data_IF_798921182899
#
_entry.id   IF_798921182899
#
_cell.length_a   1.000
_cell.length_b   1.000
_cell.length_c   1.000
_cell.angle_alpha   90.00
_cell.angle_beta   90.00
_cell.angle_gamma   90.00
#
_symmetry.space_group_name_H-M   'P 1'
#
loop_
_entity.id
_entity.type
_entity.pdbx_description
1 polymer ?
#
# COMPACT_ATOMS: atom_id res chain seq x y z
N UNK A 1 -21.10 22.82 -17.56
CA UNK A 1 -20.06 22.70 -17.10
C UNK A 1 -20.05 23.03 -15.14
N UNK A 2 -20.88 23.51 -14.85
CA UNK A 2 -21.33 24.31 -13.51
C UNK A 2 -21.55 22.81 -12.60
N UNK A 3 -22.46 21.44 -13.52
CA UNK A 3 -22.56 20.62 -12.25
C UNK A 3 -21.65 19.83 -12.26
N UNK A 4 -20.57 19.64 -13.24
CA UNK A 4 -18.98 19.03 -13.15
C UNK A 4 -18.23 19.43 -12.24
N UNK A 5 -18.56 20.49 -11.98
CA UNK A 5 -17.06 21.46 -10.99
C UNK A 5 -18.04 21.22 -9.62
N UNK A 6 -18.92 21.53 -9.24
CA UNK A 6 -19.74 21.29 -8.12
C UNK A 6 -19.78 20.01 -7.85
N UNK A 7 -20.08 18.75 -8.62
CA UNK A 7 -19.73 17.48 -8.02
C UNK A 7 -18.34 17.25 -7.96
N UNK A 8 -17.56 17.40 -8.48
CA UNK A 8 -15.97 17.48 -8.18
C UNK A 8 -15.57 18.27 -6.65
N UNK A 9 -15.88 19.42 -6.28
CA UNK A 9 -15.77 20.16 -4.79
C UNK A 9 -16.83 19.30 -3.42
N UNK A 10 -18.12 18.46 -3.88
CA UNK A 10 -18.20 17.76 -3.24
C UNK A 10 -17.49 16.24 -2.68
N UNK A 11 -17.23 15.69 -3.82
CA UNK A 11 -16.32 14.51 -3.71
C UNK A 11 -14.84 14.82 -3.05
N UNK A 12 -14.16 16.04 -3.37
CA UNK A 12 -13.26 16.27 -2.79
C UNK A 12 -13.80 16.84 -1.33
N UNK A 13 -14.29 17.62 -1.09
CA UNK A 13 -14.98 17.77 0.66
C UNK A 13 -15.38 15.88 1.26
N UNK A 14 -16.23 15.07 0.79
CA UNK A 14 -16.52 14.05 1.31
C UNK A 14 -14.55 13.06 1.89
N UNK A 15 -14.55 12.92 0.80
CA UNK A 15 -12.92 12.68 1.14
C UNK A 15 -11.75 13.45 2.02
N UNK A 16 -12.02 14.61 2.26
CA UNK A 16 -11.78 15.48 3.16
C UNK A 16 -11.77 15.16 4.54
N UNK A 17 -13.14 14.98 4.47
CA UNK A 17 -14.07 14.53 6.18
C UNK A 17 -13.61 13.31 6.03
N UNK A 18 -14.08 12.24 5.58
CA UNK A 18 -12.51 10.64 5.60
C UNK A 18 -11.59 11.14 6.45
N UNK A 19 -10.82 11.83 5.87
CA UNK A 19 -9.35 11.64 6.31
C UNK A 19 -9.21 12.40 7.69
N UNK A 20 -9.75 13.48 7.68
CA UNK A 20 -9.80 14.22 9.26
C UNK A 20 -10.61 13.31 10.24
N UNK A 21 -11.60 12.67 9.79
CA UNK A 21 -11.93 11.56 10.85
C UNK A 21 -11.42 10.61 11.08
N UNK A 22 -10.45 10.09 10.23
CA UNK A 22 -9.00 9.25 10.60
C UNK A 22 -8.14 9.79 11.74
N UNK A 23 -7.59 10.82 11.12
CA UNK A 23 -6.76 11.72 11.82
C UNK A 23 -7.11 11.92 13.22
N UNK A 24 -8.35 12.33 13.63
CA UNK A 24 -8.72 12.78 14.86
C UNK A 24 -8.88 11.29 15.95
N UNK A 25 -9.54 10.37 15.26
CA UNK A 25 -9.41 9.19 15.96
C UNK A 25 -8.03 8.48 16.35
N UNK A 26 -6.79 8.61 15.79
CA UNK A 26 -5.62 8.70 16.20
C UNK A 26 -4.81 8.98 17.02
N UNK A 27 -5.42 10.60 17.61
CA UNK A 27 -4.67 11.01 18.40
C UNK A 27 -5.13 10.46 19.98
N UNK A 28 -5.98 10.07 20.51
CA UNK A 28 -6.76 8.61 21.57
C UNK A 28 -5.73 7.82 21.86
N UNK A 29 -5.38 7.25 21.00
CA UNK A 29 -4.37 5.82 21.02
C UNK A 29 -4.15 4.96 19.39
N UNK A 30 -2.84 5.17 19.45
CA UNK A 30 -2.63 4.81 18.06
C UNK A 30 -2.47 2.87 17.92
N UNK A 31 -3.54 2.71 17.39
CA UNK A 31 -3.32 1.08 17.07
C UNK A 31 -2.47 0.80 15.39
N UNK A 32 -2.22 -0.50 15.29
CA UNK A 32 -1.67 -0.90 14.32
C UNK A 32 -2.62 -1.07 12.81
N UNK A 33 -4.24 -1.65 13.65
CA UNK A 33 -5.28 -1.11 12.48
C UNK A 33 -4.87 0.41 11.83
N UNK A 34 -5.16 1.37 13.01
CA UNK A 34 -5.15 2.24 12.81
C UNK A 34 -4.43 3.11 11.96
N UNK A 35 -2.97 2.55 12.04
CA UNK A 35 -1.56 3.29 11.26
C UNK A 35 -1.98 2.17 9.55
N UNK A 36 -2.48 0.88 9.29
CA UNK A 36 -3.00 0.43 8.39
C UNK A 36 -3.81 0.92 7.58
N UNK A 37 -4.73 1.77 8.16
CA UNK A 37 -5.90 3.08 7.20
C UNK A 37 -5.40 3.56 7.00
N UNK A 38 -4.90 4.64 7.81
CA UNK A 38 -4.22 5.68 7.59
C UNK A 38 -3.26 5.73 5.97
N UNK A 39 -2.23 4.75 5.94
CA UNK A 39 -1.42 4.66 4.97
C UNK A 39 -2.10 4.26 3.73
N UNK A 40 -2.89 3.02 3.64
CA UNK A 40 -4.25 3.27 2.80
C UNK A 40 -4.39 3.49 2.15
N UNK A 41 -5.29 4.54 2.75
CA UNK A 41 -5.96 5.85 2.01
C UNK A 41 -4.84 6.78 1.26
N UNK A 42 -3.58 7.12 1.68
CA UNK A 42 -2.63 8.10 1.12
C UNK A 42 -1.99 7.14 -0.05
N UNK A 43 -2.06 5.95 0.02
CA UNK A 43 -1.51 5.18 -0.96
C UNK A 43 -2.46 5.07 -2.21
N UNK A 44 -3.70 4.84 -1.78
CA UNK A 44 -4.95 5.02 -3.02
C UNK A 44 -4.88 6.52 -3.52
N UNK A 45 -5.07 7.10 -2.88
CA UNK A 45 -5.19 8.71 -3.26
C UNK A 45 -3.75 9.33 -4.51
N UNK A 46 -2.71 8.91 -3.79
CA UNK A 46 -1.52 8.56 -4.86
C UNK A 46 -1.46 7.87 -5.82
N UNK A 47 -1.99 6.67 -5.70
CA UNK A 47 -2.56 5.77 -7.25
C UNK A 47 -3.20 6.23 -8.27
N UNK A 48 -4.15 6.84 -7.98
CA UNK A 48 -5.34 7.55 -8.41
C UNK A 48 -5.04 8.73 -9.15
N UNK A 49 -3.96 9.45 -8.67
CA UNK A 49 -3.21 10.64 -9.25
C UNK A 49 -4.11 11.94 -8.61
N UNK A 50 -4.65 12.02 -7.50
CA UNK A 50 -5.80 12.89 -7.36
C UNK A 50 -5.18 13.32 -5.67
N UNK A 51 -4.17 13.37 -5.49
CA UNK A 51 -3.14 13.35 -4.03
C UNK A 51 -2.71 15.26 -3.75
N UNK A 52 -2.80 15.55 -4.74
CA UNK A 52 -2.53 17.06 -5.40
C UNK A 52 -3.93 17.83 -4.44
N UNK A 53 -4.93 17.14 -4.15
CA UNK A 53 -6.47 18.24 -3.42
C UNK A 53 -6.14 17.88 -1.88
N UNK A 54 -5.47 16.94 -1.56
CA UNK A 54 -5.12 16.07 -0.16
C UNK A 54 -3.89 16.53 0.88
N UNK A 55 -3.48 17.24 -0.15
CA UNK A 55 -1.89 17.86 0.57
C UNK A 55 -1.49 18.06 2.56
N UNK A 56 -2.42 19.08 2.53
CA UNK A 56 -2.43 18.69 3.96
C UNK A 56 -3.14 18.01 4.99
N UNK A 57 -3.67 17.17 4.57
CA UNK A 57 -4.55 15.68 5.35
C UNK A 57 -3.01 14.70 5.14
N UNK A 58 -2.55 14.38 3.87
CA UNK A 58 -1.33 13.30 3.36
C UNK A 58 -0.53 13.78 4.25
N UNK A 59 -0.18 15.29 4.52
CA UNK A 59 1.21 15.71 5.41
C UNK A 59 0.68 15.28 6.84
N UNK A 60 -0.37 15.69 7.24
CA UNK A 60 -0.71 15.49 8.36
C UNK A 60 -0.23 13.66 9.01
N UNK A 61 -0.94 12.92 7.66
CA UNK A 61 -0.88 11.66 8.19
C UNK A 61 0.53 11.31 8.24
N UNK A 62 1.61 11.28 7.32
CA UNK A 62 2.90 11.09 7.23
C UNK A 62 3.73 11.30 7.96
N UNK A 63 3.68 12.81 8.65
CA UNK A 63 3.88 13.14 9.90
C UNK A 63 3.92 12.20 10.95
N UNK A 64 2.45 11.85 11.61
CA UNK A 64 1.90 11.11 12.20
C UNK A 64 2.46 9.92 11.96
N UNK A 65 2.58 9.13 11.20
CA UNK A 65 3.27 7.64 11.32
C UNK A 65 4.65 7.86 11.00
N UNK A 66 5.63 8.76 10.77
CA UNK A 66 6.69 9.37 10.63
C UNK A 66 7.00 9.15 12.33
N UNK A 67 6.67 9.37 12.89
CA UNK A 67 6.90 10.13 14.81
C UNK A 67 6.45 8.39 15.08
N UNK A 68 5.75 7.72 14.86
CA UNK A 68 5.22 6.43 15.18
C UNK A 68 7.03 5.67 14.64
N UNK A 69 7.15 5.67 13.09
CA UNK A 69 8.01 5.04 12.90
C UNK A 69 9.29 5.01 13.84
N UNK A 70 9.57 6.25 14.08
CA UNK A 70 11.11 6.51 14.92
C UNK A 70 10.92 6.71 16.31
N UNK A 71 9.90 7.01 16.69
CA UNK A 71 9.75 6.69 18.20
C UNK A 71 9.88 5.09 18.59
N UNK A 72 9.07 4.51 18.04
CA UNK A 72 8.82 2.57 17.96
C UNK A 72 9.20 1.79 16.89
N UNK A 73 9.95 2.26 16.00
CA UNK A 73 9.95 1.56 14.69
C UNK A 73 11.31 1.35 14.27
N UNK A 74 12.20 1.50 15.40
CA UNK A 74 13.54 0.80 14.97
C UNK A 74 13.96 -0.22 16.35
N UNK A 75 12.94 -0.38 17.05
CA UNK A 75 12.78 -1.71 18.03
C UNK A 75 12.06 -2.33 18.16
N UNK A 76 10.52 -2.08 16.97
CA UNK A 76 9.27 -3.16 16.23
C UNK A 76 9.24 -2.87 15.51
N UNK A 77 8.62 -3.63 14.59
CA UNK A 77 7.70 -2.69 13.37
C UNK A 77 6.59 -2.34 13.75
N UNK A 78 6.10 -1.17 13.11
CA UNK A 78 4.85 -0.72 13.01
C UNK A 78 3.72 -1.63 12.64
N UNK A 79 3.76 -3.37 12.69
CA UNK A 79 2.89 -3.99 12.63
C UNK A 79 2.89 -5.40 12.10
N UNK A 80 2.57 -5.98 11.20
CA UNK A 80 2.29 -6.83 10.18
C UNK A 80 3.31 -6.62 9.30
N UNK A 81 3.83 -7.86 8.13
CA UNK A 81 4.70 -7.15 7.31
C UNK A 81 3.92 -6.39 6.02
N UNK A 82 2.68 -6.61 6.18
CA UNK A 82 1.86 -5.51 5.00
C UNK A 82 1.92 -4.15 5.86
N UNK A 83 1.86 -3.81 6.61
CA UNK A 83 1.67 -2.72 7.35
C UNK A 83 2.79 -1.48 6.92
N UNK A 84 3.91 -2.71 8.00
CA UNK A 84 5.50 -2.36 7.39
C UNK A 84 6.08 -2.01 6.27
N UNK A 85 5.71 -3.08 4.94
CA UNK A 85 6.04 -2.51 4.03
C UNK A 85 5.68 -1.24 3.29
N UNK A 86 3.73 -1.45 3.18
CA UNK A 86 3.40 -0.38 3.14
C UNK A 86 3.79 1.17 3.68
N UNK A 87 4.29 1.23 4.95
CA UNK A 87 4.61 2.15 5.65
C UNK A 87 5.79 2.71 4.84
N UNK A 88 6.77 2.09 4.70
CA UNK A 88 8.28 1.89 4.70
C UNK A 88 7.85 2.63 2.93
N UNK A 89 7.25 2.03 2.09
CA UNK A 89 7.03 2.47 0.56
C UNK A 89 6.24 3.80 0.62
N UNK A 90 5.56 4.01 1.21
CA UNK A 90 4.99 5.11 1.48
C UNK A 90 5.52 6.57 2.24
N UNK A 91 6.26 6.06 3.06
CA UNK A 91 7.19 7.72 3.73
C UNK A 91 8.36 7.30 2.48
N UNK A 92 9.29 6.29 2.40
CA UNK A 92 10.18 6.72 1.35
C UNK A 92 9.78 7.43 0.05
N UNK A 93 8.43 7.13 -0.36
CA UNK A 93 8.36 8.06 -1.64
C UNK A 93 7.77 9.40 -1.51
N UNK A 94 7.86 9.40 -0.20
CA UNK A 94 7.04 11.17 0.04
C UNK A 94 8.94 11.44 1.08
N UNK A 95 9.57 10.70 0.77
CA UNK A 95 11.02 11.85 0.83
C UNK A 95 11.85 11.65 2.40
N UNK A 96 10.64 10.78 3.39
CA UNK A 96 11.07 10.87 4.57
C UNK A 96 12.26 9.33 4.48
N UNK A 97 13.23 9.55 5.48
CA UNK A 97 14.42 8.46 6.25
C UNK A 97 13.91 7.61 6.44
N UNK A 98 13.67 6.38 5.91
CA UNK A 98 13.45 5.17 6.41
C UNK A 98 14.50 4.03 6.33
N UNK A 99 14.97 3.43 7.42
CA UNK A 99 15.42 2.12 7.24
C UNK A 99 15.06 1.34 6.62
N UNK A 100 15.56 0.06 5.58
CA UNK A 100 15.25 -1.17 4.82
C UNK A 100 15.18 -1.98 5.86
N UNK A 101 16.55 -2.06 7.36
CA UNK A 101 16.31 -2.71 8.46
C UNK A 101 15.24 -3.37 8.94
N UNK A 102 13.98 -2.75 9.13
CA UNK A 102 12.97 -2.45 9.47
C UNK A 102 12.26 -3.86 9.03
N UNK A 103 12.95 -4.61 7.60
CA UNK A 103 12.50 -5.83 7.21
C UNK A 103 13.34 -7.01 7.76
N UNK A 104 14.69 -6.59 8.68
CA UNK A 104 15.16 -7.75 9.12
C UNK A 104 14.64 -9.09 10.31
N UNK A 105 13.25 -8.41 11.09
CA UNK A 105 12.40 -9.20 12.10
C UNK A 105 11.62 -10.14 11.11
N UNK A 106 11.78 -10.24 9.65
CA UNK A 106 10.59 -10.78 8.72
C UNK A 106 11.54 -11.91 8.24
N UNK A 107 12.81 -12.30 9.05
CA UNK A 107 13.76 -13.20 8.69
C UNK A 107 13.48 -14.34 9.80
N UNK A 108 13.94 -15.69 9.05
CA UNK A 108 13.93 -16.59 9.89
C UNK A 108 15.18 -16.88 10.86
N UNK A 109 15.74 -17.65 11.40
CA UNK A 109 17.16 -17.75 12.51
C UNK A 109 18.23 -18.38 11.46
N UNK A 110 17.73 -18.93 10.02
CA UNK A 110 18.62 -18.59 8.82
C UNK A 110 18.88 -17.43 8.00
N UNK A 111 18.24 -16.63 8.47
CA UNK A 111 18.36 -15.28 8.18
C UNK A 111 17.62 -15.05 6.60
N UNK A 112 16.76 -16.07 6.19
CA UNK A 112 15.76 -16.22 5.39
C UNK A 112 14.52 -15.28 5.32
N UNK A 113 13.69 -14.35 4.59
CA UNK A 113 12.94 -14.14 4.71
C UNK A 113 11.45 -15.34 4.71
N UNK A 114 10.87 -14.91 5.81
CA UNK A 114 9.80 -15.93 6.21
C UNK A 114 8.32 -15.07 6.35
N UNK A 115 7.61 -16.28 6.18
CA UNK A 115 5.50 -15.68 6.52
C UNK A 115 5.33 -16.85 6.50
N UNK A 116 4.70 -17.03 7.84
CA UNK A 116 3.55 -18.42 8.13
C UNK A 116 2.90 -18.44 6.91
N UNK A 117 2.11 -19.47 6.60
CA UNK A 117 1.14 -20.16 6.27
C UNK A 117 0.06 -19.42 7.10
N UNK A 118 -1.01 -18.83 6.22
CA UNK A 118 -2.10 -18.02 6.99
C UNK A 118 -3.68 -18.92 5.95
N UNK A 119 -4.39 -18.84 6.76
CA UNK A 119 -5.65 -19.54 5.98
C UNK A 119 -6.35 -18.40 5.23
N UNK A 120 -5.72 -16.89 5.45
CA UNK A 120 -5.99 -15.56 4.72
C UNK A 120 -5.34 -15.55 3.66
N UNK A 121 -5.12 -15.80 2.55
CA UNK A 121 -4.32 -16.09 1.07
C UNK A 121 -4.86 -15.07 0.59
N UNK A 122 -5.63 -14.16 0.67
CA UNK A 122 -5.74 -12.47 0.16
C UNK A 122 -4.74 -11.90 0.77
N UNK A 123 -5.13 -11.57 2.55
CA UNK A 123 -4.01 -11.11 3.19
C UNK A 123 -2.71 -11.05 3.16
N UNK A 124 -1.99 -12.69 2.61
CA UNK A 124 -0.66 -12.69 2.54
C UNK A 124 -0.42 -12.02 0.99
N UNK A 125 -1.12 -12.51 0.08
CA UNK A 125 -1.07 -11.86 -0.99
C UNK A 125 -0.73 -10.30 -1.04
N UNK A 126 -1.58 -9.54 -0.67
CA UNK A 126 -1.74 -8.44 -0.37
C UNK A 126 -0.65 -7.94 0.49
N UNK A 127 0.09 -8.80 1.29
CA UNK A 127 1.52 -8.69 2.31
C UNK A 127 2.69 -8.73 1.06
N UNK A 128 2.71 -10.09 0.51
CA UNK A 128 3.43 -9.92 -0.56
C UNK A 128 3.83 -8.88 -1.78
N UNK A 129 2.68 -8.65 -2.07
CA UNK A 129 2.66 -7.41 -3.06
C UNK A 129 2.82 -6.31 -2.72
N UNK A 130 2.98 -5.82 -1.37
CA UNK A 130 3.67 -4.51 -0.58
C UNK A 130 4.87 -4.76 -0.75
N UNK A 131 5.79 -5.54 -0.15
CA UNK A 131 6.89 -6.22 0.37
C UNK A 131 7.63 -6.09 -0.82
N UNK A 132 7.05 -6.38 -2.57
CA UNK A 132 7.47 -6.30 -3.98
C UNK A 132 7.71 -4.76 -3.99
N UNK A 133 6.72 -4.35 -3.82
CA UNK A 133 6.42 -3.01 -4.24
C UNK A 133 7.61 -1.85 -3.45
N UNK A 134 7.61 -2.46 -2.07
CA UNK A 134 8.66 -1.87 -1.31
C UNK A 134 10.57 -2.26 -1.49
N UNK A 135 10.51 -3.35 -2.01
CA UNK A 135 12.17 -3.81 -2.29
C UNK A 135 12.20 -3.17 -3.24
N UNK A 136 11.29 -2.72 -4.77
CA UNK A 136 12.11 -1.65 -5.72
C UNK A 136 12.37 -0.34 -5.38
N UNK A 137 12.02 -0.12 -4.07
CA UNK A 137 12.73 1.26 -3.62
C UNK A 137 14.02 1.29 -3.17
N UNK A 138 14.92 0.54 -3.73
CA UNK A 138 16.36 0.18 -2.89
C UNK A 138 17.13 1.83 -3.56
N UNK A 139 18.43 1.69 -2.53
CA UNK A 139 19.22 2.54 -2.59
C UNK A 139 20.27 1.97 -2.69
N UNK A 140 21.34 2.86 -3.20
CA UNK A 140 22.65 1.36 -3.25
C UNK A 140 23.30 1.33 -2.07
N UNK A 141 23.23 1.58 -0.18
CA UNK A 141 23.38 1.07 0.36
C UNK A 141 22.40 0.16 1.10
N UNK A 142 20.94 -0.56 0.69
CA UNK A 142 20.32 -0.88 0.91
C UNK A 142 19.98 -2.32 0.36
N UNK A 143 21.09 -2.46 -0.66
CA UNK A 143 20.53 -4.21 -1.82
C UNK A 143 20.42 -4.84 -1.25
N UNK A 144 21.10 -5.39 -0.30
CA UNK A 144 20.73 -6.79 0.18
C UNK A 144 19.35 -7.10 0.52
N UNK A 145 19.13 -6.82 1.35
CA UNK A 145 18.47 -7.15 2.24
C UNK A 145 16.64 -6.26 1.27
N UNK A 146 16.70 -5.76 0.09
CA UNK A 146 15.67 -5.06 -0.40
C UNK A 146 16.12 -6.28 -1.66
N UNK A 147 16.91 -6.67 -2.28
CA UNK A 147 17.37 -7.79 -3.62
C UNK A 147 16.86 -9.54 -2.53
N UNK A 148 17.17 -9.28 -1.26
CA UNK A 148 16.59 -11.00 -0.81
C UNK A 148 14.77 -10.17 -0.25
N UNK A 149 14.46 -9.15 -0.49
CA UNK A 149 12.46 -9.19 -0.20
C UNK A 149 11.91 -9.07 -1.51
N UNK A 150 12.78 -8.61 -2.43
CA UNK A 150 12.37 -8.73 -3.98
C UNK A 150 12.05 -10.02 -4.43
N UNK A 151 12.90 -10.97 -4.20
CA UNK A 151 12.90 -12.13 -4.82
C UNK A 151 12.20 -13.33 -3.82
N UNK A 152 12.03 -12.77 -2.62
CA UNK A 152 11.30 -13.59 -1.41
C UNK A 152 9.47 -13.45 -2.09
N UNK A 153 9.35 -12.20 -2.20
CA UNK A 153 8.26 -11.41 -2.49
C UNK A 153 7.41 -12.11 -3.95
N UNK A 154 8.92 -12.31 -4.92
CA UNK A 154 8.56 -12.08 -6.95
C UNK A 154 7.51 -13.67 -6.64
N UNK A 155 8.86 -14.86 -6.11
CA UNK A 155 8.56 -16.24 -6.05
C UNK A 155 7.09 -16.66 -5.37
N UNK A 156 6.58 -15.76 -4.53
CA UNK A 156 4.87 -16.14 -3.76
C UNK A 156 4.20 -15.16 -4.49
N UNK A 157 4.56 -14.57 -5.74
CA UNK A 157 3.05 -14.09 -6.47
C UNK A 157 3.45 -14.35 -7.70
N UNK A 158 4.15 -15.09 -8.37
CA UNK A 158 4.45 -15.75 -9.27
C UNK A 158 3.61 -17.27 -9.09
N UNK A 159 3.85 -17.61 -8.25
CA UNK A 159 3.57 -18.79 -7.91
C UNK A 159 1.78 -19.10 -7.78
N UNK A 160 1.31 -17.68 -7.05
CA UNK A 160 -0.08 -17.31 -6.56
C UNK A 160 -0.82 -16.66 -8.20
N UNK A 161 -0.16 -16.22 -8.76
CA UNK A 161 -0.65 -16.37 -10.58
C UNK A 161 -0.62 -17.75 -11.39
N UNK A 162 0.31 -18.20 -11.19
CA UNK A 162 0.38 -19.80 -11.72
C UNK A 162 -0.49 -20.55 -11.25
N UNK A 163 -0.96 -20.35 -10.02
CA UNK A 163 -2.50 -21.09 -9.69
C UNK A 163 -3.59 -20.35 -9.66
N UNK A 164 -3.66 -19.04 -9.86
CA UNK A 164 -5.20 -18.88 -10.00
C UNK A 164 -5.04 -19.06 -11.73
N UNK A 165 -4.19 -18.89 -12.58
CA UNK A 165 -4.66 -19.57 -13.89
C UNK A 165 -4.96 -21.09 -13.88
N UNK A 166 -4.51 -21.72 -13.06
CA UNK A 166 -4.85 -22.91 -13.44
C UNK A 166 -6.37 -23.37 -12.37
N UNK A 167 -6.58 -22.84 -11.92
CA UNK A 167 -7.92 -22.81 -10.99
C UNK A 167 -9.04 -21.79 -11.67
N UNK A 168 -8.62 -20.85 -12.55
CA UNK A 168 -9.33 -20.00 -13.29
C UNK A 168 -10.32 -19.14 -11.96
N UNK A 169 -9.45 -18.50 -11.38
CA UNK A 169 -9.60 -17.97 -10.54
C UNK A 169 -9.44 -16.28 -10.51
N UNK A 170 -10.37 -15.63 -10.82
CA UNK A 170 -9.72 -14.07 -10.97
C UNK A 170 -10.13 -13.16 -9.60
N UNK A 171 -9.47 -11.97 -9.17
CA UNK A 171 -9.73 -11.36 -8.67
C UNK A 171 -8.96 -10.12 -8.73
N UNK A 172 -9.53 -9.15 -7.79
CA UNK A 172 -9.25 -7.57 -8.37
C UNK A 172 -7.52 -7.72 -7.95
N UNK A 173 -7.22 -8.19 -6.79
CA UNK A 173 -5.92 -8.37 -6.31
C UNK A 173 -4.86 -9.12 -7.53
N UNK A 174 -5.55 -10.14 -7.91
CA UNK A 174 -4.93 -10.82 -8.49
C UNK A 174 -4.07 -10.27 -10.35
N UNK A 175 -4.99 -9.30 -10.09
CA UNK A 175 -5.11 -8.86 -11.54
C UNK A 175 -3.67 -7.40 -11.46
N UNK A 176 -4.14 -7.12 -10.14
CA UNK A 176 -2.53 -6.07 -9.39
C UNK A 176 -1.66 -6.47 -9.45
N UNK A 177 -1.45 -7.79 -9.09
CA UNK A 177 -0.07 -8.38 -9.22
C UNK A 177 0.46 -8.76 -9.93
N UNK A 178 -0.28 -9.45 -11.11
CA UNK A 178 -0.19 -9.68 -13.09
C UNK A 178 0.32 -8.48 -13.30
N UNK A 179 -0.53 -6.99 -13.18
CA UNK A 179 0.16 -5.89 -13.68
C UNK A 179 1.50 -5.60 -13.38
N UNK A 180 1.51 -5.52 -11.51
CA UNK A 180 2.96 -5.09 -11.10
C UNK A 180 3.89 -6.14 -11.08
N UNK A 181 3.57 -7.27 -11.16
CA UNK A 181 4.94 -8.50 -11.90
C UNK A 181 5.51 -8.12 -13.08
N UNK A 182 4.41 -7.76 -14.09
CA UNK A 182 4.72 -7.21 -15.86
C UNK A 182 5.15 -5.86 -16.06
N UNK A 183 4.98 -5.24 -14.47
CA UNK A 183 5.94 -3.91 -15.52
C UNK A 183 6.45 -3.32 -14.01
N UNK A 184 7.74 -3.39 -14.08
CA UNK A 184 8.55 -2.86 -12.59
C UNK A 184 8.16 -1.19 -13.02
N UNK A 185 8.22 -0.95 -11.23
CA UNK A 185 8.24 0.41 -11.14
C UNK A 185 8.95 1.54 -12.16
N UNK A 186 9.66 1.42 -12.10
CA UNK A 186 11.06 1.86 -12.63
C UNK A 186 10.83 2.50 -14.41
N UNK A 187 9.64 1.54 -14.82
CA UNK A 187 9.88 1.96 -15.92
C UNK A 187 7.46 2.15 -15.81
N UNK A 188 6.65 2.37 -14.70
CA UNK A 188 5.40 3.11 -14.56
C UNK A 188 5.35 4.65 -14.47
N UNK A 189 4.52 5.04 -15.51
CA UNK A 189 4.74 6.26 -15.61
C UNK A 189 3.41 7.04 -15.03
N UNK A 190 3.75 7.91 -14.11
CA UNK A 190 2.43 8.04 -13.03
C UNK A 190 1.05 8.56 -13.81
N UNK A 191 0.67 8.68 -14.76
CA UNK A 191 -0.76 9.30 -14.84
C UNK A 191 -1.33 7.69 -15.68
N UNK A 192 -0.22 6.89 -16.48
CA UNK A 192 -0.50 5.43 -17.02
C UNK A 192 -0.47 4.49 -15.74
N UNK A 193 -0.41 4.71 -14.55
CA UNK A 193 -0.87 3.97 -13.30
C UNK A 193 -1.69 4.46 -12.55
N UNK A 194 -2.08 5.45 -12.40
CA UNK A 194 -3.04 6.03 -11.93
C UNK A 194 -4.39 5.44 -12.86
N UNK A 195 -4.25 5.69 -13.83
CA UNK A 195 -5.47 5.30 -14.87
C UNK A 195 -5.70 3.72 -14.94
N UNK A 196 -4.62 2.63 -14.54
CA UNK A 196 -4.63 1.53 -14.38
C UNK A 196 -4.96 1.21 -13.08
N UNK A 197 -4.91 2.14 -11.91
CA UNK A 197 -5.21 1.72 -10.53
C UNK A 197 -6.82 2.25 -10.42
N UNK A 198 -7.46 3.06 -11.51
CA UNK A 198 -8.41 3.68 -10.95
C UNK A 198 -9.27 2.14 -11.88
N UNK A 199 -9.02 1.24 -13.24
CA UNK A 199 -9.21 0.42 -13.41
C UNK A 199 -9.59 -0.90 -13.09
N UNK A 200 -8.16 -1.09 -12.11
CA UNK A 200 -8.21 -2.21 -10.95
C UNK A 200 -9.03 -2.13 -9.67
N UNK A 201 -9.43 -0.87 -9.24
CA UNK A 201 -10.24 -0.51 -8.50
C UNK A 201 -11.35 -0.61 -8.78
N UNK A 202 -12.16 -0.28 -9.78
CA UNK A 202 -13.29 -0.26 -10.74
C UNK A 202 -13.75 -2.00 -11.41
N UNK A 203 -12.77 -3.38 -10.60
CA UNK A 203 -13.40 -4.33 -10.87
C UNK A 203 -13.74 -4.97 -9.25
N UNK A 204 -13.31 -4.24 -8.43
CA UNK A 204 -14.60 -4.83 -6.72
C UNK A 204 -15.58 -3.99 -6.91
N UNK A 205 -16.74 -5.05 -7.21
CA UNK A 205 -18.08 -4.69 -6.99
C UNK A 205 -18.86 -3.89 -5.78
N UNK A 206 -18.04 -4.00 -4.22
CA UNK A 206 -18.37 -3.05 -3.77
C UNK A 206 -18.37 -1.14 -3.75
N UNK A 207 -18.13 -0.97 -4.97
CA UNK A 207 -18.22 0.49 -5.38
C UNK A 207 -19.71 0.39 -6.14
N UNK A 208 -20.57 -0.65 -6.81
CA UNK A 208 -21.35 -0.57 -7.64
C UNK A 208 -22.38 -0.55 -6.67
N UNK A 209 -22.31 -0.93 -5.11
CA UNK A 209 -23.05 -1.35 -4.54
C UNK A 209 -23.78 -0.14 -3.61
N UNK A 210 -23.25 1.39 -3.80
CA UNK A 210 -22.88 2.18 -3.10
C UNK A 210 -24.30 3.44 -4.29
N UNK A 211 -24.15 2.94 -5.45
CA UNK A 211 -25.04 3.77 -6.53
C UNK A 211 -25.95 3.01 -6.79
N UNK A 212 -26.43 2.12 -5.89
CA UNK A 212 -28.04 1.84 -6.08
C UNK A 212 -28.84 2.14 -5.33
N UNK A 213 -28.60 2.81 -4.11
CA UNK A 213 -29.65 3.97 -3.49
C UNK A 213 -29.73 5.16 -3.43
N UNK A 214 -29.50 5.45 -4.51
CA UNK A 214 -30.39 6.96 -4.98
C UNK A 214 -30.73 7.06 -6.51
#
# INVERSE_FOLDING_TARGET
ASSYRERVQTLIKEVKDILNTLLENVETSVSHNDLLQLLWVVDIVERVGVDRYFQVEKIAILENVYKYWTEKGSENPIGDLNTTALGFRVLRLNGYDVSPDVFQIFKDVNGRFYYPESTHQDAQLRSMLNLYRASELSFQGDQKIMKEAEIFASQYLEKAVKESLKLNKKSQLLVEVEYVLKYPWKCRVPRCEARKSIEIYSLDDSWMMINQEF
#
